data_IF_571656085762
#
_entry.id   IF_571656085762
#
_cell.length_a   1.000
_cell.length_b   1.000
_cell.length_c   1.000
_cell.angle_alpha   90.00
_cell.angle_beta   90.00
_cell.angle_gamma   90.00
#
_symmetry.space_group_name_H-M   'P 1'
#
loop_
_entity.id
_entity.type
_entity.pdbx_description
1 polymer ?
#
# COMPACT_ATOMS: atom_id res chain seq x y z
N UNK A 1 32.75 28.43 -3.92
CA UNK A 1 32.99 27.01 -3.89
C UNK A 1 32.20 26.22 -4.05
N UNK A 2 31.92 25.71 -4.92
CA UNK A 2 30.96 24.26 -5.59
C UNK A 2 31.33 22.92 -5.04
N UNK A 3 31.02 22.15 -3.91
CA UNK A 3 31.73 20.93 -3.63
C UNK A 3 30.38 20.08 -4.47
N UNK A 4 30.83 19.33 -5.41
CA UNK A 4 30.11 18.38 -6.31
C UNK A 4 30.47 17.20 -5.75
N UNK A 5 28.88 16.97 -5.24
CA UNK A 5 29.08 15.62 -4.51
C UNK A 5 28.82 14.75 -5.65
N UNK A 6 29.71 13.68 -5.60
CA UNK A 6 29.77 12.77 -6.80
C UNK A 6 29.61 11.30 -5.26
N UNK A 7 28.09 10.92 -5.76
CA UNK A 7 27.41 9.85 -4.99
C UNK A 7 28.39 8.90 -5.40
N UNK A 8 28.72 7.71 -4.67
CA UNK A 8 29.41 6.30 -4.84
C UNK A 8 28.79 5.37 -5.78
N UNK A 9 29.67 5.71 -7.16
CA UNK A 9 29.79 4.76 -8.20
C UNK A 9 30.37 3.99 -7.69
N UNK A 10 30.35 2.30 -7.90
CA UNK A 10 30.85 1.65 -7.90
C UNK A 10 31.60 0.31 -6.68
N UNK A 11 29.97 -0.08 -6.15
CA UNK A 11 30.55 -1.49 -5.37
C UNK A 11 29.24 -2.26 -5.88
N UNK A 12 28.30 -2.24 -7.03
CA UNK A 12 27.42 -2.93 -7.36
C UNK A 12 28.20 -4.12 -8.51
N UNK A 13 29.52 -4.49 -8.54
CA UNK A 13 30.08 -5.41 -9.17
C UNK A 13 30.59 -7.14 -8.09
N UNK A 14 29.90 -7.12 -7.02
CA UNK A 14 30.38 -8.00 -6.30
C UNK A 14 29.20 -9.33 -6.66
N UNK A 15 29.84 -10.55 -7.40
CA UNK A 15 29.29 -11.62 -7.93
C UNK A 15 28.11 -11.89 -6.97
N UNK A 16 27.03 -12.14 -7.53
CA UNK A 16 26.17 -12.89 -6.87
C UNK A 16 26.03 -14.08 -6.67
N UNK A 17 25.88 -14.98 -5.03
CA UNK A 17 25.62 -16.32 -5.53
C UNK A 17 24.49 -16.83 -5.91
N UNK A 18 25.25 -17.69 -6.75
CA UNK A 18 24.65 -18.68 -7.65
C UNK A 18 23.65 -19.67 -6.98
N UNK A 19 22.52 -19.78 -6.49
CA UNK A 19 21.59 -20.51 -5.83
C UNK A 19 20.35 -20.06 -5.53
N UNK A 20 19.07 -19.87 -5.81
CA UNK A 20 18.25 -20.05 -5.47
C UNK A 20 16.68 -20.14 -7.01
N UNK A 21 17.05 -21.34 -7.59
CA UNK A 21 16.07 -21.20 -8.32
C UNK A 21 14.45 -21.69 -7.27
N UNK A 22 14.25 -20.40 -8.42
CA UNK A 22 12.66 -20.54 -7.58
C UNK A 22 11.69 -20.86 -8.85
N UNK A 23 11.70 -22.79 -8.67
CA UNK A 23 11.37 -23.57 -9.91
C UNK A 23 9.72 -23.05 -10.09
N UNK A 24 9.60 -22.17 -10.72
CA UNK A 24 8.17 -22.59 -11.56
C UNK A 24 8.39 -24.00 -12.72
N UNK A 25 8.43 -24.94 -12.39
CA UNK A 25 8.49 -26.00 -13.00
C UNK A 25 7.26 -26.69 -14.17
N UNK A 26 7.46 -25.11 -14.98
CA UNK A 26 6.86 -25.24 -16.20
C UNK A 26 7.89 -25.62 -17.21
N UNK A 27 7.32 -27.11 -17.46
CA UNK A 27 7.88 -27.48 -18.71
C UNK A 27 6.85 -27.30 -19.58
N UNK A 28 7.50 -26.82 -20.41
CA UNK A 28 6.73 -26.43 -22.18
C UNK A 28 6.10 -28.00 -22.27
N UNK A 29 4.70 -28.04 -22.53
CA UNK A 29 4.74 -29.29 -23.10
C UNK A 29 5.33 -29.97 -24.32
N UNK A 30 5.93 -30.96 -24.56
CA UNK A 30 6.43 -31.34 -25.69
C UNK A 30 5.70 -31.29 -27.03
N UNK A 31 5.64 -30.35 -27.98
CA UNK A 31 4.85 -29.92 -28.81
C UNK A 31 4.09 -31.28 -29.66
N UNK A 32 5.14 -32.41 -29.74
CA UNK A 32 4.97 -33.31 -30.70
C UNK A 32 3.85 -34.16 -30.27
N UNK A 33 3.08 -34.21 -28.94
CA UNK A 33 2.46 -35.07 -29.02
C UNK A 33 0.77 -34.74 -28.99
N UNK A 34 0.25 -34.56 -30.42
CA UNK A 34 -0.95 -34.05 -30.47
C UNK A 34 -2.44 -34.83 -30.24
N UNK A 35 -2.00 -35.88 -28.83
CA UNK A 35 -3.34 -36.39 -27.62
C UNK A 35 -2.75 -35.93 -26.72
N UNK A 36 -2.60 -34.77 -26.17
CA UNK A 36 -2.62 -34.61 -24.57
C UNK A 36 -3.97 -33.91 -25.20
N UNK A 37 -4.64 -34.69 -24.34
CA UNK A 37 -5.82 -34.16 -23.96
C UNK A 37 -5.99 -33.74 -21.96
N UNK A 38 -5.82 -32.35 -22.28
CA UNK A 38 -6.20 -31.13 -21.09
C UNK A 38 -7.54 -31.45 -20.62
N UNK A 39 -7.69 -32.51 -19.31
CA UNK A 39 -9.00 -32.62 -18.70
C UNK A 39 -9.09 -31.20 -18.27
N UNK A 40 -10.70 -30.79 -18.41
CA UNK A 40 -10.93 -29.65 -17.71
C UNK A 40 -10.69 -29.13 -16.74
N UNK A 41 -10.52 -30.44 -15.55
CA UNK A 41 -10.39 -29.94 -14.35
C UNK A 41 -9.12 -29.64 -14.12
N UNK A 42 -7.80 -30.75 -14.79
CA UNK A 42 -6.42 -29.91 -14.37
C UNK A 42 -6.06 -28.57 -14.59
N UNK A 43 -6.72 -28.25 -15.91
CA UNK A 43 -6.77 -26.74 -16.14
C UNK A 43 -7.21 -25.85 -14.96
N UNK A 44 -7.99 -25.92 -14.55
CA UNK A 44 -8.90 -25.23 -13.91
C UNK A 44 -8.24 -25.59 -12.51
N UNK A 45 -7.55 -26.51 -11.71
CA UNK A 45 -6.79 -26.70 -10.53
C UNK A 45 -5.48 -26.33 -10.89
N UNK A 46 -4.88 -26.27 -11.42
CA UNK A 46 -3.81 -25.81 -11.60
C UNK A 46 -3.53 -24.61 -12.13
N UNK A 47 -3.94 -23.79 -13.27
CA UNK A 47 -4.19 -22.59 -13.54
C UNK A 47 -4.81 -21.25 -12.66
N UNK A 48 -5.89 -21.92 -11.64
CA UNK A 48 -6.60 -21.85 -10.36
C UNK A 48 -5.93 -21.03 -9.25
N UNK A 49 -4.84 -22.52 -9.05
CA UNK A 49 -3.84 -22.03 -8.19
C UNK A 49 -3.15 -21.14 -8.55
N UNK A 50 -2.26 -21.45 -9.23
CA UNK A 50 -1.27 -20.01 -10.21
C UNK A 50 -2.14 -18.60 -9.47
N UNK A 51 -3.15 -18.76 -10.22
CA UNK A 51 -3.63 -17.38 -10.32
C UNK A 51 -3.85 -16.92 -9.06
N UNK A 52 -4.92 -17.73 -7.97
CA UNK A 52 -5.14 -17.48 -6.86
C UNK A 52 -3.65 -17.25 -6.20
N UNK A 53 -2.66 -17.77 -5.68
CA UNK A 53 -1.71 -17.37 -5.19
C UNK A 53 -0.82 -15.88 -5.88
N UNK A 54 -0.81 -15.41 -7.11
CA UNK A 54 -0.65 -14.38 -7.86
C UNK A 54 -1.34 -13.46 -6.95
N UNK A 55 -2.56 -13.91 -7.25
CA UNK A 55 -3.09 -12.52 -6.81
C UNK A 55 -3.20 -12.36 -5.20
N UNK A 56 -2.76 -13.62 -3.90
CA UNK A 56 -2.75 -13.31 -3.00
C UNK A 56 -1.49 -12.32 -2.53
N UNK A 57 0.28 -12.66 -3.09
CA UNK A 57 1.25 -12.75 -3.06
C UNK A 57 2.18 -11.89 -3.56
N UNK A 58 1.34 -11.11 -4.83
CA UNK A 58 1.83 -10.08 -5.67
C UNK A 58 0.52 -9.00 -5.96
N UNK A 59 -0.23 -9.30 -5.15
CA UNK A 59 -1.49 -8.03 -5.48
C UNK A 59 -2.25 -7.38 -4.13
N UNK A 60 -2.84 -8.29 -3.78
CA UNK A 60 -3.75 -8.34 -2.55
C UNK A 60 -3.55 -7.66 -1.08
N UNK A 61 -2.63 -8.72 -0.59
CA UNK A 61 -1.89 -8.67 0.71
C UNK A 61 -0.74 -8.10 1.23
N UNK A 62 -0.71 -7.22 2.23
CA UNK A 62 0.50 -6.00 2.45
C UNK A 62 1.74 -7.16 3.51
N UNK A 63 2.86 -6.71 2.81
CA UNK A 63 3.85 -7.47 3.65
C UNK A 63 3.74 -7.10 5.30
N UNK A 64 3.93 -8.04 5.79
CA UNK A 64 3.72 -7.65 7.07
C UNK A 64 5.15 -6.39 8.21
N UNK A 65 6.41 -6.84 7.45
CA UNK A 65 7.26 -6.17 7.64
C UNK A 65 7.37 -4.32 7.08
N UNK A 66 6.69 -4.41 6.11
CA UNK A 66 6.86 -2.59 5.47
C UNK A 66 5.19 -2.08 5.63
N UNK A 67 4.12 -3.32 5.90
CA UNK A 67 2.82 -2.94 5.42
C UNK A 67 2.33 -2.60 3.93
N UNK A 68 2.91 -2.93 3.16
CA UNK A 68 2.77 -2.16 1.93
C UNK A 68 2.68 -3.44 1.09
N UNK A 69 1.47 -3.25 0.11
CA UNK A 69 1.44 -3.97 -0.93
C UNK A 69 2.29 -3.92 -2.28
N UNK A 70 2.54 -5.03 -3.29
CA UNK A 70 3.76 -5.13 -3.82
C UNK A 70 4.01 -3.40 -4.96
N UNK A 71 2.80 -3.01 -5.19
CA UNK A 71 2.77 -2.04 -6.29
C UNK A 71 3.25 -0.89 -5.47
N UNK A 72 2.11 -0.74 -4.05
CA UNK A 72 2.97 0.62 -3.46
C UNK A 72 4.10 0.60 -3.16
N UNK A 73 4.81 -0.40 -3.12
CA UNK A 73 6.40 -0.66 -2.32
C UNK A 73 7.21 -0.04 -4.28
N UNK A 74 6.83 -1.12 -4.93
CA UNK A 74 7.80 -0.41 -6.34
C UNK A 74 7.25 1.01 -6.47
N UNK A 75 6.34 1.62 -6.28
CA UNK A 75 6.11 3.06 -6.60
C UNK A 75 6.42 3.78 -5.39
N UNK A 76 7.10 3.60 -4.36
CA UNK A 76 8.07 4.32 -3.08
C UNK A 76 9.21 3.98 -3.45
N UNK A 77 10.19 3.14 -4.26
CA UNK A 77 10.70 2.45 -4.92
C UNK A 77 11.36 3.41 -5.86
N UNK A 78 10.46 3.60 -7.40
CA UNK A 78 10.45 4.63 -8.57
C UNK A 78 10.57 5.94 -7.68
N UNK A 79 9.98 6.58 -6.87
CA UNK A 79 10.29 7.87 -5.91
C UNK A 79 11.70 8.09 -5.28
N UNK A 80 11.66 7.12 -4.82
CA UNK A 80 13.03 7.07 -4.13
C UNK A 80 14.17 7.11 -5.24
N UNK A 81 14.22 6.55 -6.59
CA UNK A 81 14.98 6.42 -7.62
C UNK A 81 15.02 7.50 -8.20
N UNK A 82 14.05 8.87 -7.93
CA UNK A 82 13.65 9.62 -8.62
C UNK A 82 13.90 10.99 -7.70
N UNK A 83 14.41 10.62 -6.50
CA UNK A 83 14.44 11.84 -5.53
C UNK A 83 15.37 12.81 -5.62
N UNK A 84 15.03 13.79 -5.95
CA UNK A 84 16.24 15.57 -6.22
C UNK A 84 15.57 16.15 -5.47
N UNK A 85 14.33 15.99 -4.36
CA UNK A 85 14.14 17.23 -3.20
C UNK A 85 12.82 17.76 -4.06
N UNK A 86 12.49 17.96 -5.54
CA UNK A 86 11.16 18.46 -5.97
C UNK A 86 10.43 18.05 -6.39
N UNK A 87 9.35 18.56 -6.41
CA UNK A 87 8.33 17.41 -7.33
C UNK A 87 7.83 17.01 -8.55
N UNK A 88 7.66 15.85 -8.79
CA UNK A 88 7.75 15.37 -9.76
C UNK A 88 6.14 15.00 -10.14
N UNK A 89 6.02 15.28 -11.76
CA UNK A 89 4.48 14.92 -12.24
C UNK A 89 4.16 13.52 -12.17
N UNK A 90 3.31 13.16 -11.36
CA UNK A 90 2.09 11.91 -11.41
C UNK A 90 2.71 10.85 -13.05
N UNK A 91 2.55 11.63 -13.75
CA UNK A 91 2.60 10.69 -14.96
C UNK A 91 3.98 10.66 -15.00
N UNK A 92 5.24 11.09 -14.41
CA UNK A 92 6.57 10.61 -14.91
C UNK A 92 6.48 9.48 -13.61
N UNK A 93 6.17 9.71 -12.83
CA UNK A 93 6.15 8.90 -11.45
C UNK A 93 5.48 7.23 -11.81
N UNK A 94 4.26 7.67 -12.55
CA UNK A 94 3.96 6.25 -12.90
C UNK A 94 4.66 5.52 -14.72
N UNK A 95 5.17 6.19 -15.16
CA UNK A 95 6.03 5.76 -16.33
C UNK A 95 7.34 4.89 -15.78
N UNK A 96 8.03 6.01 -14.61
CA UNK A 96 9.23 4.84 -13.92
C UNK A 96 8.37 3.71 -13.05
N UNK A 97 7.58 3.85 -12.90
CA UNK A 97 7.45 2.54 -12.06
C UNK A 97 6.59 1.09 -12.86
N UNK A 98 6.26 1.67 -14.23
CA UNK A 98 6.06 0.59 -15.07
C UNK A 98 7.31 -0.13 -15.26
N UNK A 99 8.79 0.21 -15.35
CA UNK A 99 9.59 -0.54 -15.48
C UNK A 99 9.67 -2.02 -14.55
N UNK A 100 8.90 -1.98 -13.15
CA UNK A 100 9.13 -2.90 -12.31
C UNK A 100 7.94 -3.88 -12.56
N UNK A 101 6.51 -3.39 -12.49
CA UNK A 101 5.48 -4.60 -12.24
C UNK A 101 4.91 -4.69 -14.11
N UNK A 102 4.54 -5.93 -14.41
CA UNK A 102 3.73 -5.79 -15.96
C UNK A 102 2.46 -5.26 -15.68
N UNK A 103 2.10 -4.56 -14.95
CA UNK A 103 0.66 -3.66 -15.00
C UNK A 103 0.86 -2.43 -15.75
N UNK A 104 -0.58 -2.19 -15.90
CA UNK A 104 -0.84 -1.02 -16.58
C UNK A 104 -0.50 0.61 -15.75
N UNK A 105 -0.62 1.32 -16.41
CA UNK A 105 -0.54 2.94 -15.52
C UNK A 105 -1.26 3.16 -14.97
N UNK A 106 -3.14 2.83 -15.23
CA UNK A 106 -4.64 2.86 -14.66
C UNK A 106 -4.10 2.25 -13.33
N UNK A 107 -3.48 1.38 -12.78
CA UNK A 107 -3.66 0.10 -11.40
C UNK A 107 -2.31 1.03 -10.60
N UNK A 108 -1.75 1.44 -11.22
CA UNK A 108 -0.40 1.91 -10.38
C UNK A 108 -0.74 3.30 -9.97
N UNK A 109 -1.64 4.12 -10.87
CA UNK A 109 -1.97 5.76 -10.74
C UNK A 109 -2.88 5.57 -9.41
N UNK A 110 -4.02 4.62 -9.58
CA UNK A 110 -4.72 4.62 -8.34
C UNK A 110 -4.30 4.21 -7.34
N UNK A 111 -3.50 3.56 -6.69
CA UNK A 111 -2.55 3.31 -5.71
C UNK A 111 -1.82 4.00 -5.43
N UNK A 112 -1.06 4.93 -6.59
CA UNK A 112 -0.59 6.34 -6.15
C UNK A 112 -1.59 7.41 -4.95
N UNK A 113 -2.78 7.60 -5.74
CA UNK A 113 -3.43 8.49 -5.34
C UNK A 113 -3.69 8.13 -3.84
N UNK A 114 -4.04 6.93 -3.98
CA UNK A 114 -3.96 6.11 -2.21
C UNK A 114 -3.40 6.62 -1.49
N UNK A 115 -2.25 6.02 -2.09
CA UNK A 115 -0.86 6.24 -1.10
C UNK A 115 -1.34 7.74 -0.64
N UNK A 116 -1.35 8.95 -1.43
CA UNK A 116 -1.11 10.32 -1.65
C UNK A 116 -2.59 10.53 -0.45
N UNK A 117 -3.05 10.17 -0.61
CA UNK A 117 -4.65 10.80 0.01
C UNK A 117 -4.44 10.36 1.65
N UNK A 118 -3.62 9.42 2.33
CA UNK A 118 -3.14 8.82 3.70
C UNK A 118 -2.31 10.22 4.05
N UNK A 119 -1.60 11.05 3.50
CA UNK A 119 -1.02 12.37 3.52
C UNK A 119 0.19 11.92 4.56
N UNK A 120 0.57 10.94 4.50
CA UNK A 120 2.00 10.02 5.60
C UNK A 120 3.24 9.61 4.88
N UNK A 121 3.49 9.36 3.53
CA UNK A 121 4.77 9.18 2.80
C UNK A 121 4.65 9.84 1.40
N UNK A 122 3.72 10.72 1.27
CA UNK A 122 3.79 10.75 0.25
C UNK A 122 3.45 12.67 0.29
N UNK A 123 3.92 13.50 0.03
CA UNK A 123 3.73 15.07 -0.05
C UNK A 123 3.09 15.29 -1.33
N UNK A 124 2.02 15.59 -1.14
CA UNK A 124 1.10 15.73 -2.43
C UNK A 124 0.77 17.19 -3.25
N UNK A 125 0.69 17.52 -4.70
CA UNK A 125 0.56 18.77 -5.07
C UNK A 125 -0.40 18.96 -6.42
N UNK A 126 -1.52 19.55 -6.67
CA UNK A 126 -2.37 19.27 -6.62
C UNK A 126 -3.95 18.70 -6.51
N UNK A 127 -4.96 18.52 -7.27
CA UNK A 127 -5.86 17.73 -6.83
C UNK A 127 -5.99 16.92 -6.86
N UNK A 128 -5.73 16.06 -5.40
CA UNK A 128 -5.66 14.65 -5.56
C UNK A 128 -6.96 13.88 -5.11
N UNK A 129 -8.10 14.37 -4.85
CA UNK A 129 -9.47 14.32 -4.90
C UNK A 129 -9.39 14.24 -3.78
N UNK A 130 -10.79 13.68 -2.92
CA UNK A 130 -10.77 14.36 -1.70
C UNK A 130 -11.91 12.99 -0.89
N UNK A 131 -11.33 11.97 0.15
CA UNK A 131 -12.30 11.13 0.60
C UNK A 131 -13.05 11.31 1.51
N UNK A 132 -13.68 12.81 1.99
CA UNK A 132 -15.09 12.76 2.02
C UNK A 132 -15.96 12.93 1.61
N UNK A 133 -15.39 13.44 0.30
CA UNK A 133 -16.55 14.08 -0.80
C UNK A 133 -16.65 12.76 -1.55
N UNK A 134 -15.84 11.87 -2.20
CA UNK A 134 -15.67 11.01 -2.85
C UNK A 134 -15.58 11.37 -4.47
N UNK A 135 -14.75 12.76 -4.43
CA UNK A 135 -14.43 13.02 -5.77
C UNK A 135 -12.93 12.59 -6.06
N UNK A 136 -12.75 12.29 -7.34
CA UNK A 136 -11.44 11.52 -7.89
C UNK A 136 -10.70 12.66 -7.99
N UNK A 137 -9.28 12.01 -7.93
CA UNK A 137 -8.05 12.93 -8.28
C UNK A 137 -8.21 13.86 -9.85
N UNK A 138 -7.31 14.42 -10.08
CA UNK A 138 -7.03 15.18 -11.18
C UNK A 138 -6.24 13.71 -11.95
N UNK A 139 -6.31 14.28 -13.35
CA UNK A 139 -5.11 13.07 -14.18
C UNK A 139 -4.07 13.28 -14.15
N UNK A 140 -3.07 12.18 -14.11
CA UNK A 140 -1.87 12.62 -13.46
C UNK A 140 -0.73 13.39 -14.21
N UNK A 141 -1.30 13.65 -15.30
CA UNK A 141 -0.51 15.25 -16.15
C UNK A 141 -0.40 16.67 -15.20
N UNK A 142 -1.45 16.61 -14.66
CA UNK A 142 -1.88 18.09 -14.01
C UNK A 142 -1.25 17.91 -12.23
N UNK A 143 -1.01 16.68 -11.69
CA UNK A 143 -1.06 16.48 -10.35
C UNK A 143 0.44 16.13 -10.06
N UNK A 144 1.13 16.25 -8.63
CA UNK A 144 2.92 16.32 -8.52
C UNK A 144 2.73 15.76 -6.79
N UNK A 145 4.05 14.82 -7.10
CA UNK A 145 4.09 14.16 -5.90
C UNK A 145 5.66 14.16 -5.33
N UNK A 146 5.94 14.29 -4.52
CA UNK A 146 7.63 13.95 -3.85
C UNK A 146 7.21 12.61 -2.45
N UNK A 147 8.64 12.09 -2.18
CA UNK A 147 8.63 11.41 -0.89
C UNK A 147 8.43 12.85 0.26
N UNK A 148 7.45 12.21 1.25
CA UNK A 148 7.57 13.01 2.53
C UNK A 148 9.29 13.04 3.54
N UNK A 149 9.45 13.77 4.16
CA UNK A 149 10.31 13.74 4.84
C UNK A 149 10.58 12.69 5.75
N UNK A 150 9.43 12.24 6.33
CA UNK A 150 8.91 10.97 6.94
C UNK A 150 9.08 9.85 6.13
N UNK A 151 8.82 9.66 4.93
CA UNK A 151 9.49 8.61 4.17
C UNK A 151 10.65 8.16 4.13
N UNK A 152 11.52 9.37 3.31
CA UNK A 152 12.88 9.29 3.58
C UNK A 152 13.52 8.96 5.00
N UNK A 153 12.86 9.43 5.56
CA UNK A 153 13.80 8.46 7.27
C UNK A 153 13.50 7.83 7.70
N UNK A 154 12.54 6.93 7.54
CA UNK A 154 11.94 5.69 7.99
C UNK A 154 11.65 4.34 6.88
N UNK A 155 11.64 4.67 5.79
CA UNK A 155 11.25 3.91 4.97
C UNK A 155 12.54 2.94 4.60
N UNK A 156 13.60 3.98 4.08
CA UNK A 156 14.74 3.58 3.02
C UNK A 156 15.68 3.05 3.90
N UNK A 157 16.20 1.47 3.38
CA UNK A 157 17.58 1.59 4.28
C UNK A 157 18.41 0.67 3.50
N UNK A 158 18.93 1.37 2.33
CA UNK A 158 19.94 0.32 1.40
C UNK A 158 20.67 -0.74 2.16
N UNK A 159 21.19 -0.79 2.95
CA UNK A 159 22.12 -1.61 3.88
C UNK A 159 21.29 -2.67 4.22
N UNK A 160 20.27 -3.20 4.60
CA UNK A 160 18.56 -3.86 4.86
C UNK A 160 18.00 -4.40 3.74
N UNK A 161 17.71 -3.62 3.14
CA UNK A 161 17.47 -3.89 1.80
C UNK A 161 17.76 -5.12 1.04
N UNK A 162 16.56 -6.07 1.00
CA UNK A 162 16.56 -7.53 0.21
C UNK A 162 16.18 -7.08 -0.87
N UNK A 163 17.36 -7.30 -2.00
CA UNK A 163 16.56 -7.00 -3.77
C UNK A 163 16.32 -8.34 -4.25
N UNK A 164 15.51 -8.22 -5.14
CA UNK A 164 14.76 -9.04 -6.34
C UNK A 164 15.27 -8.55 -7.95
N UNK A 165 15.47 -9.40 -8.74
CA UNK A 165 15.37 -8.57 -10.36
C UNK A 165 13.78 -8.60 -10.62
N UNK A 166 13.22 -7.18 -11.32
CA UNK A 166 12.07 -7.32 -11.70
C UNK A 166 11.77 -8.09 -12.68
N UNK A 167 10.49 -8.34 -13.34
CA UNK A 167 10.11 -9.05 -13.90
C UNK A 167 10.37 -9.54 -15.52
N UNK A 168 11.49 -8.37 -15.93
CA UNK A 168 11.91 -8.76 -17.22
C UNK A 168 13.78 -8.93 -16.58
N UNK A 169 13.55 -8.83 -15.41
CA UNK A 169 15.49 -9.25 -15.25
C UNK A 169 16.04 -8.30 -15.27
N UNK A 170 15.75 -6.50 -15.81
CA UNK A 170 16.31 -5.74 -16.19
C UNK A 170 17.04 -4.96 -15.17
N UNK A 171 15.77 -4.78 -14.07
CA UNK A 171 16.45 -4.10 -12.99
C UNK A 171 15.99 -4.93 -11.46
N UNK A 172 16.54 -4.21 -10.37
CA UNK A 172 16.45 -4.78 -9.16
C UNK A 172 15.31 -3.71 -8.61
N UNK A 173 14.64 -4.53 -8.06
CA UNK A 173 13.12 -4.47 -6.93
C UNK A 173 13.34 -4.71 -5.25
N UNK A 174 13.38 -3.91 -4.29
CA UNK A 174 12.96 -4.39 -3.30
C UNK A 174 11.94 -5.74 -3.01
N UNK A 175 12.62 -6.40 -2.14
CA UNK A 175 11.78 -7.70 -1.70
C UNK A 175 10.42 -6.96 -0.64
N UNK A 176 11.29 -6.52 0.73
CA UNK A 176 10.35 -5.55 1.47
C UNK A 176 11.42 -4.20 1.53
N UNK A 177 10.56 -3.35 2.53
CA UNK A 177 11.67 -1.79 2.93
C UNK A 177 11.09 -2.05 3.65
N UNK A 178 12.98 -1.91 4.52
CA UNK A 178 13.08 -1.89 6.00
C UNK A 178 12.34 -0.76 6.71
N UNK A 179 11.36 -0.25 7.17
CA UNK A 179 10.55 0.78 7.79
C UNK A 179 10.47 0.51 9.19
N UNK A 180 10.74 1.19 9.57
CA UNK A 180 11.19 1.78 11.45
C UNK A 180 10.61 1.95 11.98
N UNK A 181 8.78 1.83 11.55
CA UNK A 181 7.65 2.27 12.22
C UNK A 181 7.03 1.39 11.66
N UNK A 182 5.90 1.42 12.87
CA UNK A 182 4.71 0.04 12.44
C UNK A 182 3.61 1.19 11.33
N UNK A 183 3.88 0.86 10.00
CA UNK A 183 3.59 1.77 8.93
C UNK A 183 2.40 1.07 9.00
N UNK A 184 2.11 -0.62 8.68
CA UNK A 184 1.19 -1.22 8.21
C UNK A 184 -0.17 -0.73 9.27
N UNK A 185 -0.16 -0.44 10.80
CA UNK A 185 -1.40 -0.48 11.81
C UNK A 185 -1.43 1.34 11.15
N UNK A 186 -0.57 2.18 10.94
CA UNK A 186 -0.82 3.49 10.63
C UNK A 186 -1.91 3.87 9.46
N UNK A 187 -1.21 3.00 8.56
CA UNK A 187 -1.89 3.13 7.58
C UNK A 187 -3.31 2.02 7.50
N UNK A 188 -3.34 1.43 7.91
CA UNK A 188 -4.13 0.61 7.30
C UNK A 188 -4.26 0.09 5.91
N UNK A 189 -5.04 -1.46 6.14
CA UNK A 189 -4.67 -1.93 4.59
C UNK A 189 -6.16 -2.46 4.38
N UNK A 190 -6.32 -2.48 3.15
CA UNK A 190 -8.16 -3.21 2.95
C UNK A 190 -7.53 -4.11 1.51
N UNK A 191 -7.64 -4.83 1.47
CA UNK A 191 -7.04 -6.41 0.49
C UNK A 191 -8.08 -7.04 0.39
N UNK A 192 -8.74 -7.78 -1.36
CA UNK A 192 -9.51 -8.73 -1.41
C UNK A 192 -8.62 -9.77 -2.51
N UNK A 193 -8.82 -10.99 -2.24
CA UNK A 193 -7.69 -11.83 -2.93
C UNK A 193 -8.71 -12.99 -3.29
N UNK A 194 -8.26 -13.94 -4.33
CA UNK A 194 -9.08 -15.22 -4.35
C UNK A 194 -9.19 -16.08 -2.94
N UNK A 195 -10.33 -16.57 -2.28
CA UNK A 195 -10.41 -16.95 -0.92
C UNK A 195 -9.90 -16.64 0.10
N UNK A 196 -8.81 -15.22 0.45
CA UNK A 196 -8.75 -14.83 1.34
C UNK A 196 -8.83 -13.20 1.21
N UNK A 197 -9.28 -12.45 2.22
CA UNK A 197 -9.11 -11.09 2.55
C UNK A 197 -8.60 -10.41 3.88
N UNK A 198 -7.94 -9.02 3.47
CA UNK A 198 -7.54 -8.66 4.91
C UNK A 198 -7.74 -7.25 4.95
N UNK A 199 -7.78 -7.36 6.23
CA UNK A 199 -8.93 -5.59 6.65
C UNK A 199 -8.02 -5.23 7.84
N UNK A 200 -7.25 -4.49 7.78
CA UNK A 200 -6.70 -3.90 8.88
C UNK A 200 -6.78 -2.46 8.75
N UNK A 201 -7.31 -1.69 10.32
CA UNK A 201 -7.54 -0.37 10.29
C UNK A 201 -6.64 0.63 10.75
N UNK A 202 -6.81 1.76 9.98
CA UNK A 202 -5.53 2.72 10.39
C UNK A 202 -6.03 3.21 12.00
N UNK A 203 -4.89 3.30 12.60
CA UNK A 203 -4.57 3.98 13.96
C UNK A 203 -3.68 5.78 14.09
N UNK A 204 -4.21 6.14 14.98
CA UNK A 204 -3.54 7.36 15.20
C UNK A 204 -1.72 7.22 15.32
N UNK A 205 -1.32 7.63 14.50
CA UNK A 205 0.00 8.24 14.72
C UNK A 205 0.57 7.86 16.07
N UNK A 206 0.26 8.95 17.02
CA UNK A 206 0.80 9.62 18.21
C UNK A 206 0.47 8.26 19.03
N UNK A 207 -0.43 7.53 19.33
CA UNK A 207 -1.09 6.41 19.94
C UNK A 207 0.32 5.39 19.55
N UNK A 208 0.47 5.02 17.74
CA UNK A 208 1.30 3.98 17.72
C UNK A 208 2.84 4.44 18.38
N UNK A 209 3.40 5.34 18.51
CA UNK A 209 4.89 6.13 18.77
C UNK A 209 4.53 5.58 20.35
N UNK A 210 4.02 5.85 21.22
CA UNK A 210 3.50 5.86 22.50
C UNK A 210 3.22 3.72 22.54
N UNK A 211 2.54 3.22 22.01
CA UNK A 211 2.68 2.06 22.06
C UNK A 211 4.12 1.19 21.51
N UNK A 212 5.07 1.88 20.77
CA UNK A 212 5.57 1.59 20.34
C UNK A 212 7.10 1.54 21.24
N UNK A 213 7.17 2.69 21.82
CA UNK A 213 7.80 3.03 23.38
C UNK A 213 7.75 2.25 24.42
N UNK A 214 6.31 1.67 25.10
CA UNK A 214 6.05 0.69 25.82
C UNK A 214 5.98 -0.34 25.45
N UNK A 215 6.21 -0.94 24.20
CA UNK A 215 6.71 -2.53 23.99
C UNK A 215 7.88 -2.54 23.96
N UNK A 216 8.59 -1.57 23.61
CA UNK A 216 10.12 -1.43 23.68
C UNK A 216 10.76 -1.75 25.22
N UNK A 217 9.61 -1.05 26.17
CA UNK A 217 10.13 -1.04 27.89
C UNK A 217 8.96 -2.36 28.12
N UNK A 218 8.59 -3.61 27.73
CA UNK A 218 7.72 -3.99 27.47
C UNK A 218 6.59 -4.08 28.74
N UNK A 219 5.98 -2.99 28.64
CA UNK A 219 4.95 -2.32 29.36
C UNK A 219 3.73 -2.92 28.69
N UNK A 220 2.39 -2.78 29.17
CA UNK A 220 1.32 -3.06 28.55
C UNK A 220 1.02 -1.82 27.66
N UNK A 221 -0.10 -1.86 26.92
CA UNK A 221 -0.39 -1.06 25.83
C UNK A 221 -2.05 -1.74 25.34
N UNK A 222 -2.67 -0.86 24.90
CA UNK A 222 -4.11 -1.08 24.03
C UNK A 222 -4.01 -0.11 22.97
N UNK A 223 -4.14 -0.49 21.88
CA UNK A 223 -4.24 0.18 20.67
C UNK A 223 -5.73 0.05 20.25
N UNK A 224 -6.97 1.28 19.66
CA UNK A 224 -8.06 0.92 18.83
C UNK A 224 -7.84 1.56 17.78
N UNK A 225 -9.01 1.34 16.74
CA UNK A 225 -8.58 2.02 15.42
C UNK A 225 -9.05 3.72 15.63
N UNK A 226 -8.54 4.53 14.53
CA UNK A 226 -8.90 6.04 14.50
C UNK A 226 -8.44 6.27 13.01
N UNK A 227 -9.75 7.23 12.63
CA UNK A 227 -10.04 7.33 11.35
C UNK A 227 -9.69 8.75 10.98
N UNK A 228 -9.24 9.35 9.51
CA UNK A 228 -8.91 10.56 9.35
C UNK A 228 -10.23 11.22 9.20
N UNK A 229 -11.57 10.65 8.85
CA UNK A 229 -13.01 10.92 8.98
C UNK A 229 -13.39 11.45 9.96
N UNK A 230 -12.94 11.08 11.00
CA UNK A 230 -13.19 11.18 12.25
C UNK A 230 -14.58 10.42 12.90
N UNK A 231 -15.68 10.71 13.57
CA UNK A 231 -16.64 9.94 14.01
C UNK A 231 -16.37 9.23 14.78
N UNK A 232 -17.41 9.12 16.29
CA UNK A 232 -17.38 7.83 17.17
C UNK A 232 -17.52 6.96 16.66
N UNK A 233 -16.38 5.70 17.53
CA UNK A 233 -16.16 4.26 17.25
C UNK A 233 -16.58 4.09 18.36
N UNK A 234 -17.22 2.81 18.48
CA UNK A 234 -17.57 1.45 19.39
C UNK A 234 -16.75 0.42 19.52
N UNK A 235 -15.62 0.18 19.97
CA UNK A 235 -14.64 -0.98 20.30
C UNK A 235 -14.92 -1.86 20.73
N UNK A 236 -16.10 -2.15 21.63
CA UNK A 236 -16.75 -2.91 22.53
C UNK A 236 -16.57 -4.69 22.15
N UNK A 237 -16.50 -4.68 21.00
CA UNK A 237 -16.05 -6.40 20.29
C UNK A 237 -15.30 -5.90 19.26
N UNK A 238 -13.84 -5.13 19.45
CA UNK A 238 -12.92 -4.91 18.64
C UNK A 238 -12.36 -6.15 18.54
N UNK A 239 -12.15 -7.34 19.94
CA UNK A 239 -10.99 -8.04 20.35
C UNK A 239 -9.70 -8.12 20.03
N UNK A 240 -9.28 -6.75 19.76
CA UNK A 240 -7.76 -6.76 19.56
C UNK A 240 -7.63 -6.74 17.94
N UNK A 241 -8.49 -6.55 17.28
CA UNK A 241 -8.47 -6.86 15.94
C UNK A 241 -8.43 -8.02 15.61
N UNK A 242 -8.58 -9.09 16.10
CA UNK A 242 -8.69 -10.82 15.88
C UNK A 242 -9.80 -11.05 14.99
N UNK A 243 -9.87 -12.39 14.15
CA UNK A 243 -10.55 -12.53 13.42
C UNK A 243 -12.23 -13.20 14.62
N UNK A 244 -13.28 -12.20 13.85
CA UNK A 244 -15.02 -12.32 14.44
C UNK A 244 -15.04 -11.06 15.13
N UNK A 245 -13.65 -9.74 15.70
CA UNK A 245 -13.80 -9.02 15.95
C UNK A 245 -14.59 -8.01 15.17
N UNK A 246 -14.87 -6.98 15.59
CA UNK A 246 -15.89 -5.24 15.25
C UNK A 246 -16.29 -4.22 15.82
N UNK A 247 -15.93 -3.65 14.83
CA UNK A 247 -15.90 -2.23 15.18
C UNK A 247 -17.19 -1.25 15.05
N UNK A 248 -17.82 -0.50 15.05
CA UNK A 248 -18.97 0.23 14.99
C UNK A 248 -19.00 2.38 15.16
N UNK A 249 -18.60 2.38 13.32
CA UNK A 249 -18.28 3.82 13.55
C UNK A 249 -19.50 4.76 13.03
N UNK A 250 -20.13 5.65 13.99
CA UNK A 250 -21.24 6.39 13.32
C UNK A 250 -20.50 8.29 13.19
N UNK A 251 -21.22 8.38 12.64
CA UNK A 251 -21.45 10.24 12.19
C UNK A 251 -21.18 10.33 13.86
N UNK A 252 -20.62 11.88 14.26
CA UNK A 252 -20.73 12.73 14.88
C UNK A 252 -21.81 13.90 14.76
N UNK A 253 -23.05 13.70 15.07
CA UNK A 253 -23.72 14.66 15.25
C UNK A 253 -24.23 15.81 16.24
N UNK A 254 -24.65 16.85 15.85
CA UNK A 254 -24.59 17.88 16.86
C UNK A 254 -26.11 18.78 16.57
N UNK A 255 -26.66 19.03 17.77
CA UNK A 255 -27.93 19.95 17.11
C UNK A 255 -27.68 21.32 17.94
N UNK A 256 -27.71 22.14 16.39
CA UNK A 256 -27.78 23.85 16.41
C UNK A 256 -29.07 23.79 17.38
N UNK A 257 -30.02 23.75 16.68
CA UNK A 257 -31.46 24.22 17.53
C UNK A 257 -32.42 23.43 17.18
N UNK A 258 -33.14 23.61 17.63
CA UNK A 258 -34.92 22.66 17.54
C UNK A 258 -35.35 21.72 16.33
N UNK A 259 -35.06 22.45 14.97
CA UNK A 259 -35.24 22.36 13.80
C UNK A 259 -33.96 21.64 13.21
N UNK A 260 -32.59 21.75 13.22
CA UNK A 260 -31.36 21.90 12.70
C UNK A 260 -30.44 20.74 13.49
N UNK A 261 -30.01 19.67 12.29
CA UNK A 261 -29.50 18.99 13.17
C UNK A 261 -28.30 18.87 11.86
N UNK A 262 -26.70 19.14 12.68
CA UNK A 262 -25.90 18.98 11.60
C UNK A 262 -24.76 18.03 12.00
N UNK A 263 -24.24 17.22 11.01
CA UNK A 263 -23.39 15.97 11.23
C UNK A 263 -22.45 16.82 10.77
N UNK A 264 -20.81 16.31 11.81
CA UNK A 264 -19.92 17.22 11.65
C UNK A 264 -18.84 16.29 11.24
N UNK A 265 -19.00 15.20 11.40
CA UNK A 265 -17.63 14.03 10.83
C UNK A 265 -18.69 12.60 10.16
N UNK A 266 -18.38 12.66 9.60
CA UNK A 266 -19.00 11.09 8.95
C UNK A 266 -18.00 9.60 8.91
N UNK A 267 -18.91 8.81 9.01
CA UNK A 267 -17.87 7.60 9.49
C UNK A 267 -17.38 6.75 8.39
N UNK A 268 -16.14 6.21 8.68
CA UNK A 268 -15.19 5.98 8.02
C UNK A 268 -15.90 4.83 7.16
N UNK A 269 -15.29 4.85 5.39
CA UNK A 269 -15.79 4.55 4.31
C UNK A 269 -16.38 4.84 4.25
N UNK A 270 -17.27 5.81 4.11
CA UNK A 270 -18.97 6.77 3.52
C UNK A 270 -18.23 7.99 3.21
N UNK A 271 -18.65 8.20 1.88
CA UNK A 271 -18.87 9.64 1.31
C UNK A 271 -19.70 10.81 1.66
N UNK A 272 -19.83 11.89 1.98
CA UNK A 272 -21.08 12.88 1.77
C UNK A 272 -22.05 12.23 0.94
N UNK A 273 -21.99 12.15 -0.06
CA UNK A 273 -23.04 11.79 -1.06
C UNK A 273 -23.72 10.52 -0.38
N UNK A 274 -22.73 9.34 0.10
CA UNK A 274 -23.46 8.29 0.36
C UNK A 274 -24.17 8.47 1.64
N UNK A 275 -23.76 9.06 2.70
CA UNK A 275 -24.23 9.80 3.77
C UNK A 275 -25.95 10.14 3.81
N UNK A 276 -26.23 11.14 2.44
CA UNK A 276 -27.40 12.01 2.31
C UNK A 276 -28.20 10.87 1.55
N UNK A 277 -27.92 10.21 0.90
CA UNK A 277 -28.48 9.05 0.09
C UNK A 277 -29.47 8.25 1.40
N UNK A 278 -28.51 8.04 2.35
CA UNK A 278 -28.90 7.08 3.04
C UNK A 278 -29.84 7.92 3.90
N UNK A 279 -30.27 8.76 3.79
CA UNK A 279 -31.19 10.04 4.69
C UNK A 279 -32.39 9.88 3.98
N UNK A 280 -32.45 10.25 3.06
CA UNK A 280 -33.49 10.24 2.00
C UNK A 280 -34.65 9.51 1.49
#
# INVERSE_FOLDING_TARGET
>A
MSENFEGPKDELDKELPEGGEGHSDYKPADTNDVNIKHQLSGMYQNWFLDYASYVILERAVPHIMDGLKPVQRRILHSMRRMEDGRYNKVANILGHTMQFPPHGDASIGDALVQLGQKDLLIDCQGNWGNILTGDSAAAPRYIEARLSKFALDVVFNPKTTEWKLSYDGRNKEPVTLPVKFPLLLAQGVEGIAVGLSSKILPHNFNELCDASVKYLHNEEFKLYPDFQTGGNIDVSKYNDGERGGAVRVRAKIEKVDNKTLVIREIPYGKTVASVCDSIV
#
